data_IF_842282095600
#
_entry.id   IF_842282095600
#
_cell.length_a   1.000
_cell.length_b   1.000
_cell.length_c   1.000
_cell.angle_alpha   90.00
_cell.angle_beta   90.00
_cell.angle_gamma   90.00
#
_symmetry.space_group_name_H-M   'P 1'
#
loop_
_entity.id
_entity.type
_entity.pdbx_description
1 polymer ?
#
# COMPACT_ATOMS: atom_id res chain seq x y z
N UNK A 1 8.07 -8.26 1.15
CA UNK A 1 6.68 -7.16 1.10
C UNK A 1 6.45 -6.51 2.95
N UNK A 2 6.60 -7.20 3.55
CA UNK A 2 6.90 -6.47 5.11
C UNK A 2 7.85 -5.66 5.50
N UNK A 3 8.79 -5.33 4.88
CA UNK A 3 9.89 -4.60 4.98
C UNK A 3 9.45 -3.73 4.52
N UNK A 4 8.85 -3.67 3.53
CA UNK A 4 8.90 -2.26 2.71
C UNK A 4 7.83 -1.42 3.14
N UNK A 5 6.39 -1.94 4.02
CA UNK A 5 5.98 -1.35 4.23
C UNK A 5 6.35 -0.54 5.75
N UNK A 6 7.07 -0.97 6.37
CA UNK A 6 8.04 -0.67 7.75
C UNK A 6 8.57 0.52 7.23
N UNK A 7 9.38 0.48 5.61
CA UNK A 7 10.02 1.17 5.28
C UNK A 7 9.51 2.64 5.26
N UNK A 8 8.14 2.37 4.67
CA UNK A 8 7.26 3.41 4.12
C UNK A 8 7.01 4.37 4.75
N UNK A 9 6.49 3.48 6.28
CA UNK A 9 5.64 4.51 7.31
C UNK A 9 7.05 4.74 8.13
N UNK A 10 8.65 4.23 7.88
CA UNK A 10 9.29 5.14 8.52
C UNK A 10 10.04 6.66 7.88
N UNK A 11 9.21 6.50 6.87
CA UNK A 11 9.93 8.12 5.67
C UNK A 11 8.15 8.68 6.14
N UNK A 12 7.67 8.63 6.57
CA UNK A 12 6.68 9.16 7.11
C UNK A 12 6.92 9.85 8.31
N UNK A 13 7.37 8.78 9.35
CA UNK A 13 7.52 9.10 11.10
C UNK A 13 8.88 10.14 11.20
N UNK A 14 9.80 10.02 9.97
CA UNK A 14 11.02 10.63 10.09
C UNK A 14 11.09 12.24 9.90
N UNK A 15 9.69 12.46 9.30
CA UNK A 15 9.30 14.09 8.78
C UNK A 15 8.20 14.49 9.36
N UNK A 16 7.40 13.78 10.27
CA UNK A 16 5.86 14.15 10.90
C UNK A 16 6.45 13.60 12.50
N UNK A 17 5.49 14.28 13.38
CA UNK A 17 5.50 13.03 14.68
C UNK A 17 4.77 12.30 15.06
N UNK A 18 3.88 11.64 13.85
CA UNK A 18 3.31 10.64 13.52
C UNK A 18 4.42 9.26 14.15
N UNK A 19 4.09 8.15 14.67
CA UNK A 19 4.59 7.17 14.94
C UNK A 19 3.83 6.17 14.51
N UNK A 20 4.13 4.81 14.17
CA UNK A 20 3.29 3.96 13.57
C UNK A 20 4.27 3.02 14.00
N UNK A 21 3.24 1.76 14.28
CA UNK A 21 3.47 0.45 15.15
C UNK A 21 2.37 -0.42 14.12
N UNK A 22 3.33 -1.59 14.16
CA UNK A 22 2.39 -2.53 13.31
C UNK A 22 1.73 -3.53 14.71
N UNK A 23 0.34 -4.14 14.00
CA UNK A 23 -0.50 -4.54 14.68
C UNK A 23 -0.75 -6.07 14.33
N UNK A 24 -0.12 -7.10 15.02
CA UNK A 24 -0.17 -8.49 14.94
C UNK A 24 -1.68 -8.92 14.90
N UNK A 25 -2.61 -8.45 16.12
CA UNK A 25 -3.64 -9.13 16.30
C UNK A 25 -4.47 -8.08 16.92
N UNK A 26 -5.36 -7.60 16.64
CA UNK A 26 -6.49 -6.96 17.20
C UNK A 26 -6.74 -5.83 16.33
N UNK A 27 -7.47 -4.22 16.76
CA UNK A 27 -8.55 -3.36 15.93
C UNK A 27 -6.85 -2.41 15.56
N UNK A 28 -6.22 -1.93 14.39
CA UNK A 28 -5.70 -0.96 14.25
C UNK A 28 -6.64 -0.11 13.23
N UNK A 29 -5.67 1.27 13.36
CA UNK A 29 -5.90 2.26 12.04
C UNK A 29 -5.60 2.61 11.06
N UNK A 30 -4.75 1.21 10.84
CA UNK A 30 -4.59 1.26 9.64
C UNK A 30 -4.84 0.06 8.96
N UNK A 31 -5.01 -0.95 8.02
CA UNK A 31 -5.38 -2.41 7.40
C UNK A 31 -4.58 -2.05 6.36
N UNK A 32 -3.53 -2.63 5.86
CA UNK A 32 -3.07 -2.68 4.08
C UNK A 32 -3.59 -4.30 3.39
N UNK A 33 -4.08 -4.32 2.60
CA UNK A 33 -4.58 -5.54 2.06
C UNK A 33 -4.54 -4.82 0.29
N UNK A 34 -3.84 -6.69 0.19
CA UNK A 34 -3.65 -6.86 -1.77
C UNK A 34 -5.33 -7.27 -2.30
N UNK A 35 -5.59 -6.93 -2.87
CA UNK A 35 -6.64 -7.50 -3.32
C UNK A 35 -7.05 -7.32 -4.97
N UNK A 36 -7.77 -8.31 -5.78
CA UNK A 36 -8.03 -8.69 -7.51
C UNK A 36 -9.39 -7.45 -7.52
N UNK A 37 -9.51 -6.53 -8.33
CA UNK A 37 -10.85 -6.19 -9.34
C UNK A 37 -11.77 -6.25 -8.24
N UNK A 38 -13.31 -6.78 -8.55
CA UNK A 38 -13.99 -6.35 -6.86
C UNK A 38 -13.56 -6.96 -5.32
N UNK A 39 -13.60 -6.16 -4.62
CA UNK A 39 -12.82 -6.59 -3.54
C UNK A 39 -13.57 -5.84 -2.09
N UNK A 40 -15.03 -5.45 -2.37
CA UNK A 40 -15.77 -5.57 -0.87
C UNK A 40 -16.11 -4.31 -0.59
N UNK A 41 -15.42 -3.03 -1.40
CA UNK A 41 -15.63 -1.80 -1.54
C UNK A 41 -16.40 -0.74 -2.70
N UNK A 42 -16.65 0.24 -2.56
CA UNK A 42 -17.03 0.86 -3.89
C UNK A 42 -15.73 0.99 -5.02
N UNK A 43 -14.67 0.81 -4.80
CA UNK A 43 -13.47 1.43 -5.99
C UNK A 43 -12.71 0.27 -6.12
N UNK A 44 -13.57 -0.86 -7.01
CA UNK A 44 -13.09 -2.14 -8.02
C UNK A 44 -11.63 -1.92 -8.68
N UNK A 45 -10.44 -2.24 -8.95
CA UNK A 45 -9.19 -2.39 -9.68
C UNK A 45 -9.81 -2.73 -10.53
N UNK A 46 -8.92 -2.48 -12.04
CA UNK A 46 -9.00 -3.20 -13.41
C UNK A 46 -7.86 -3.40 -13.69
N UNK A 47 -7.40 -4.02 -12.65
CA UNK A 47 -6.27 -5.08 -13.20
C UNK A 47 -4.67 -4.71 -13.84
N UNK A 48 -4.12 -5.10 -14.37
CA UNK A 48 -2.71 -5.03 -15.40
C UNK A 48 -2.77 -3.16 -15.39
N UNK A 49 -1.61 -2.69 -14.78
CA UNK A 49 -1.34 -1.11 -15.22
C UNK A 49 -2.38 -0.21 -15.54
N UNK A 50 -3.11 0.05 -14.68
CA UNK A 50 -4.18 0.98 -14.90
C UNK A 50 -4.00 1.43 -12.68
N UNK A 51 -5.04 1.00 -12.36
CA UNK A 51 -5.04 1.57 -10.52
C UNK A 51 -3.93 0.93 -10.08
N UNK A 52 -3.20 1.18 -9.60
CA UNK A 52 -1.88 0.44 -8.81
C UNK A 52 -2.24 0.04 -7.51
N UNK A 53 -2.89 1.32 -6.55
CA UNK A 53 -3.37 1.32 -5.09
C UNK A 53 -4.65 2.17 -4.88
N UNK A 54 -5.24 2.35 -3.75
CA UNK A 54 -5.91 2.97 -3.16
C UNK A 54 -5.91 3.01 -2.09
N UNK A 55 -6.29 4.07 -0.94
CA UNK A 55 -6.13 4.81 0.45
C UNK A 55 -7.80 5.48 0.62
N UNK A 56 -8.01 5.03 1.74
CA UNK A 56 -9.39 5.98 2.35
C UNK A 56 -9.10 7.01 3.49
N UNK A 57 -9.82 7.76 3.52
CA UNK A 57 -9.22 9.08 4.71
C UNK A 57 -9.14 8.69 5.90
N UNK A 58 -8.33 9.59 6.78
CA UNK A 58 -7.79 8.82 7.93
C UNK A 58 -8.67 7.89 8.84
N UNK A 59 -9.88 8.59 9.17
CA UNK A 59 -10.94 7.59 9.78
C UNK A 59 -11.54 6.43 9.05
N UNK A 60 -11.05 6.28 8.17
CA UNK A 60 -11.38 4.88 7.64
C UNK A 60 -10.13 4.21 7.62
N UNK A 61 -9.27 4.21 7.52
CA UNK A 61 -7.78 3.61 7.11
C UNK A 61 -7.21 2.40 6.61
N UNK A 62 -8.12 2.46 5.21
CA UNK A 62 -7.83 1.12 4.72
C UNK A 62 -6.87 1.35 3.78
N UNK A 63 -6.03 0.39 3.15
CA UNK A 63 -4.86 1.09 2.27
C UNK A 63 -4.91 -0.46 1.41
N UNK A 64 -5.61 -0.02 0.04
CA UNK A 64 -5.30 -1.68 -0.77
C UNK A 64 -4.07 -1.56 -1.97
N UNK A 65 -4.03 -2.42 -2.08
CA UNK A 65 -2.98 -2.68 -3.75
C UNK A 65 -3.86 -3.59 -4.68
N UNK A 66 -3.40 -3.56 -6.11
CA UNK A 66 -4.20 -3.90 -6.85
C UNK A 66 -2.99 -5.51 -6.63
N UNK A 67 -3.64 -7.15 -6.37
CA UNK A 67 -3.10 -7.65 -6.62
C UNK A 67 -2.70 -8.17 -7.98
N UNK A 68 -3.74 -7.78 -9.08
CA UNK A 68 -2.86 -8.14 -10.56
C UNK A 68 -1.85 -7.52 -10.75
N UNK A 69 -1.28 -6.38 -10.12
CA UNK A 69 -0.32 -5.88 -10.31
C UNK A 69 1.27 -6.31 -10.21
N UNK A 70 2.63 -6.19 -10.92
CA UNK A 70 3.88 -6.69 -11.11
C UNK A 70 4.55 -5.84 -10.24
N UNK A 71 4.71 -6.04 -8.99
CA UNK A 71 5.06 -5.37 -7.84
C UNK A 71 6.54 -5.98 -7.52
N UNK A 72 7.59 -5.22 -7.73
CA UNK A 72 8.98 -5.55 -7.07
C UNK A 72 9.35 -4.12 -5.50
N UNK A 73 10.12 -4.99 -5.14
CA UNK A 73 10.71 -4.32 -3.75
C UNK A 73 11.75 -3.78 -3.60
N UNK A 74 12.81 -4.35 -5.15
CA UNK A 74 14.31 -4.18 -5.31
C UNK A 74 14.65 -3.91 -6.60
N UNK A 75 13.66 -3.24 -7.36
CA UNK A 75 13.89 -3.56 -8.76
C UNK A 75 14.05 -4.28 -9.55
N UNK A 76 13.72 -5.36 -8.67
CA UNK A 76 13.43 -6.84 -9.42
C UNK A 76 12.87 -6.86 -11.05
N UNK A 77 13.12 -7.74 -11.87
CA UNK A 77 12.43 -8.38 -13.11
C UNK A 77 11.26 -8.97 -12.42
N UNK A 78 9.87 -8.53 -12.76
CA UNK A 78 8.81 -9.31 -12.40
C UNK A 78 8.36 -9.61 -14.14
N UNK A 79 7.59 -10.78 -14.49
CA UNK A 79 7.12 -11.12 -15.83
C UNK A 79 7.79 -10.80 -16.66
N UNK A 80 9.49 -10.48 -17.11
CA UNK A 80 10.17 -10.01 -17.89
C UNK A 80 10.28 -9.05 -18.36
N UNK A 81 10.07 -8.01 -17.13
CA UNK A 81 9.98 -6.60 -17.16
C UNK A 81 10.60 -5.77 -15.86
N UNK A 82 11.21 -4.44 -15.90
CA UNK A 82 10.95 -3.92 -14.47
C UNK A 82 9.89 -4.05 -13.56
N UNK A 83 9.19 -4.18 -12.37
CA UNK A 83 8.06 -4.35 -11.94
C UNK A 83 8.04 -2.82 -11.30
N UNK A 84 7.02 -2.81 -10.89
CA UNK A 84 6.34 -1.69 -9.72
C UNK A 84 7.08 -1.58 -8.39
N UNK A 85 7.76 -0.51 -8.16
CA UNK A 85 8.10 -0.25 -6.81
C UNK A 85 7.26 -0.32 -5.99
N UNK A 86 6.97 -1.01 -5.10
CA UNK A 86 6.26 -1.63 -4.12
C UNK A 86 6.35 -0.23 -3.33
N UNK A 87 7.26 0.21 -2.62
CA UNK A 87 7.99 1.22 -1.80
C UNK A 87 7.43 2.54 -2.03
N UNK A 88 7.31 2.62 -3.72
CA UNK A 88 6.95 4.63 -4.17
C UNK A 88 5.27 4.07 -4.13
N UNK A 89 4.76 3.36 -3.93
CA UNK A 89 3.37 3.11 -4.06
C UNK A 89 2.34 3.37 -3.07
N UNK A 90 3.62 2.35 -1.65
CA UNK A 90 2.91 2.26 -0.50
C UNK A 90 3.30 3.80 0.36
N UNK A 91 4.46 4.54 0.02
CA UNK A 91 4.77 5.85 0.84
C UNK A 91 3.39 6.89 0.06
N UNK A 92 3.11 6.74 -1.25
CA UNK A 92 1.89 7.73 -1.65
C UNK A 92 0.72 7.15 -1.12
N UNK A 93 0.37 5.85 -1.68
CA UNK A 93 -1.03 5.61 -0.51
C UNK A 93 -0.96 5.98 0.96
N UNK A 94 0.27 5.49 1.79
CA UNK A 94 0.09 6.14 3.50
C UNK A 94 -0.53 7.52 3.25
N UNK A 95 0.55 8.51 2.67
CA UNK A 95 0.00 9.96 2.71
C UNK A 95 -1.35 10.29 2.36
N UNK A 96 -2.44 9.71 1.85
CA UNK A 96 -3.48 9.52 1.56
C UNK A 96 -4.14 9.18 2.62
N UNK A 97 -3.85 8.33 3.52
CA UNK A 97 -4.13 7.43 4.54
C UNK A 97 -3.84 8.45 5.98
N UNK A 98 -3.26 9.43 5.96
CA UNK A 98 -2.49 10.26 6.78
C UNK A 98 -3.32 11.74 6.85
N UNK A 99 -3.84 11.96 5.48
CA UNK A 99 -4.46 13.00 5.08
C UNK A 99 -3.08 14.16 5.19
#
# INVERSE_FOLDING_TARGET
MKATFKKAFAYWSAVTPLRFREVISGRSDFTIRFARRSHGDSAPFDGRYGVLAHAFIPSDGRIHFDEDEDYSVNGDIVNGRPGIDLLFVAVHEIGHAIG
#
